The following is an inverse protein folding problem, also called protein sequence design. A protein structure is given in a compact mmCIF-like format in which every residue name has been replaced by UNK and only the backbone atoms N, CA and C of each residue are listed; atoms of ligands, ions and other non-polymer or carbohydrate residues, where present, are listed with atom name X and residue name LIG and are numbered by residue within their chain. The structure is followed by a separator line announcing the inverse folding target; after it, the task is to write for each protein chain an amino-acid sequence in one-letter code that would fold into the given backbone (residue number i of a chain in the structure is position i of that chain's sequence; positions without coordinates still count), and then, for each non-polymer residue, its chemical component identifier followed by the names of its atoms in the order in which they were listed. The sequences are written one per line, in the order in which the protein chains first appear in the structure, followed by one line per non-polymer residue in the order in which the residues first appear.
data_IF_791897424243
#
_entry.id   IF_791897424243
#
_cell.length_a   1.000
_cell.length_b   1.000
_cell.length_c   1.000
_cell.angle_alpha   90.00
_cell.angle_beta   90.00
_cell.angle_gamma   90.00
#
_symmetry.space_group_name_H-M   'P 1'
#
loop_
_entity.id
_entity.type
_entity.pdbx_description
1 polymer ?
#
# COMPACT_ATOMS: atom_id res chain seq x y z
N UNK A 1 12.39 -17.97 -4.63
CA UNK A 1 11.97 -16.31 -5.09
C UNK A 1 12.20 -16.17 -6.54
N UNK A 2 12.93 -17.12 -7.34
CA UNK A 2 12.78 -16.84 -8.47
C UNK A 2 11.74 -17.42 -8.96
N UNK A 3 11.60 -18.73 -8.96
CA UNK A 3 10.43 -19.40 -9.92
C UNK A 3 8.48 -18.90 -9.35
N UNK A 4 8.32 -18.02 -8.36
CA UNK A 4 6.97 -17.65 -7.68
C UNK A 4 6.95 -16.26 -8.76
N UNK A 5 8.08 -15.28 -9.52
CA UNK A 5 8.50 -14.41 -10.08
C UNK A 5 8.14 -14.91 -11.85
N UNK A 6 8.28 -16.11 -12.01
CA UNK A 6 8.39 -16.77 -13.66
C UNK A 6 6.58 -17.22 -13.56
N UNK A 7 6.01 -18.02 -12.76
CA UNK A 7 4.66 -18.76 -12.29
C UNK A 7 3.68 -16.90 -12.37
N UNK A 8 4.29 -15.95 -11.44
CA UNK A 8 3.35 -15.13 -11.83
C UNK A 8 3.18 -14.20 -13.29
N UNK A 9 4.47 -14.26 -13.87
CA UNK A 9 4.40 -13.80 -14.96
C UNK A 9 4.14 -14.26 -16.43
N UNK A 10 3.64 -15.96 -15.98
CA UNK A 10 2.90 -16.84 -16.98
C UNK A 10 1.36 -16.36 -17.00
N UNK A 11 1.18 -16.76 -15.28
CA UNK A 11 0.12 -16.44 -15.53
C UNK A 11 -0.91 -15.17 -16.17
N UNK A 12 0.57 -13.78 -15.31
CA UNK A 12 -0.07 -12.55 -16.05
C UNK A 12 -0.25 -12.57 -17.25
N UNK A 13 0.59 -12.76 -18.26
CA UNK A 13 0.78 -13.01 -19.86
C UNK A 13 -0.51 -13.91 -20.34
N UNK A 14 -0.62 -15.26 -19.79
CA UNK A 14 -2.10 -15.95 -20.29
C UNK A 14 -3.15 -15.38 -19.95
N UNK A 15 -3.37 -14.67 -18.11
CA UNK A 15 -4.89 -14.38 -18.39
C UNK A 15 -5.44 -12.97 -19.28
N UNK A 16 -3.31 -11.89 -19.55
CA UNK A 16 -3.95 -10.97 -20.86
C UNK A 16 -4.00 -11.35 -22.11
N UNK A 17 -3.21 -12.39 -22.61
CA UNK A 17 -3.99 -13.25 -23.95
C UNK A 17 -5.24 -13.61 -23.77
N UNK A 18 -5.96 -14.51 -22.78
CA UNK A 18 -7.48 -14.73 -22.40
C UNK A 18 -8.55 -13.23 -22.47
N UNK A 19 -7.86 -12.46 -22.04
CA UNK A 19 -8.71 -10.97 -22.56
C UNK A 19 -8.59 -9.86 -23.74
N UNK A 20 -7.24 -10.41 -24.33
CA UNK A 20 -7.26 -10.12 -25.73
C UNK A 20 -8.14 -10.50 -26.71
N UNK A 21 -8.17 -11.91 -26.26
CA UNK A 21 -9.24 -13.06 -27.51
C UNK A 21 -11.09 -12.55 -27.31
N UNK A 22 -11.21 -12.56 -25.46
CA UNK A 22 -12.54 -11.73 -25.51
C UNK A 22 -12.76 -10.43 -25.86
N UNK A 23 -11.40 -9.90 -26.26
CA UNK A 23 -11.88 -8.69 -26.75
C UNK A 23 -11.95 -8.57 -28.32
N UNK A 24 -11.15 -9.43 -28.77
CA UNK A 24 -11.63 -9.47 -30.45
C UNK A 24 -13.47 -10.51 -30.61
N UNK A 25 -13.65 -11.31 -29.68
CA UNK A 25 -14.65 -11.96 -29.91
C UNK A 25 -15.82 -11.15 -29.72
N UNK A 26 -15.75 -9.93 -28.88
CA UNK A 26 -16.72 -8.96 -28.60
C UNK A 26 -17.62 -8.27 -29.42
N UNK A 27 -16.84 -7.79 -30.55
CA UNK A 27 -17.32 -7.13 -31.75
C UNK A 27 -18.10 -8.61 -33.01
N UNK A 28 -17.64 -9.61 -32.95
CA UNK A 28 -18.32 -10.16 -33.73
C UNK A 28 -19.65 -10.96 -33.23
N UNK A 29 -19.54 -11.32 -31.68
CA UNK A 29 -20.91 -11.63 -31.14
C UNK A 29 -21.75 -10.80 -30.88
N UNK A 30 -21.73 -9.15 -30.88
CA UNK A 30 -22.35 -8.41 -30.88
C UNK A 30 -23.57 -8.10 -32.28
N UNK A 31 -23.05 -8.68 -33.32
CA UNK A 31 -23.45 -8.80 -34.59
C UNK A 31 -24.26 -9.78 -35.06
N UNK A 32 -23.92 -11.12 -34.41
CA UNK A 32 -24.67 -12.35 -34.89
C UNK A 32 -25.81 -12.36 -33.19
N UNK A 33 -25.58 -11.52 -32.46
CA UNK A 33 -26.56 -11.00 -31.38
C UNK A 33 -28.66 -11.00 -31.69
N UNK A 34 -28.76 -9.99 -32.91
CA UNK A 34 -30.25 -9.39 -32.92
C UNK A 34 -30.27 -10.97 -33.51
N UNK A 35 -29.70 -11.39 -34.71
CA UNK A 35 -30.63 -12.87 -35.05
C UNK A 35 -30.76 -13.56 -34.13
N UNK A 36 -29.81 -13.95 -32.99
CA UNK A 36 -30.52 -14.93 -31.97
C UNK A 36 -31.39 -14.61 -31.24
N UNK A 37 -31.23 -13.28 -30.69
CA UNK A 37 -32.58 -12.78 -30.01
C UNK A 37 -33.77 -12.92 -30.34
N UNK A 38 -34.01 -12.53 -32.05
CA UNK A 38 -34.81 -13.19 -32.15
C UNK A 38 -35.63 -14.15 -32.81
N UNK A 39 -34.82 -15.38 -32.65
CA UNK A 39 -35.38 -16.90 -32.56
C UNK A 39 -35.44 -16.95 -30.89
N UNK A 40 -34.99 -16.39 -30.09
CA UNK A 40 -35.34 -16.50 -28.52
C UNK A 40 -36.52 -15.58 -28.22
N UNK A 41 -37.17 -14.78 -29.21
CA UNK A 41 -38.67 -14.62 -28.49
C UNK A 41 -38.55 -13.13 -27.71
N UNK A 42 -37.27 -12.32 -28.20
CA UNK A 42 -37.34 -10.95 -27.24
C UNK A 42 -36.90 -9.99 -28.45
N UNK A 43 -38.05 -9.39 -28.47
CA UNK A 43 -38.44 -8.23 -29.33
C UNK A 43 -37.97 -6.92 -29.34
N UNK A 44 -36.64 -6.61 -28.73
CA UNK A 44 -35.68 -5.43 -28.87
C UNK A 44 -34.37 -5.49 -28.21
N UNK A 45 -33.38 -5.05 -29.05
CA UNK A 45 -32.01 -5.50 -28.10
C UNK A 45 -31.78 -4.58 -26.82
N UNK A 46 -32.83 -3.93 -26.29
CA UNK A 46 -32.68 -3.05 -25.00
C UNK A 46 -32.74 -4.01 -23.83
N UNK A 47 -33.59 -4.95 -23.90
CA UNK A 47 -34.22 -5.99 -23.08
C UNK A 47 -32.58 -6.98 -22.67
N UNK A 48 -31.44 -7.19 -23.44
CA UNK A 48 -30.52 -7.90 -23.68
C UNK A 48 -30.14 -7.40 -22.68
N UNK A 49 -29.69 -6.16 -22.90
CA UNK A 49 -28.68 -5.03 -22.23
C UNK A 49 -29.19 -4.88 -20.81
N UNK A 50 -30.44 -4.75 -20.65
CA UNK A 50 -31.03 -4.76 -19.32
C UNK A 50 -30.93 -6.37 -18.21
N UNK A 51 -31.00 -7.18 -19.56
CA UNK A 51 -30.76 -8.75 -18.78
C UNK A 51 -28.82 -8.66 -17.89
N UNK A 52 -28.37 -8.17 -18.85
CA UNK A 52 -26.53 -8.09 -18.36
C UNK A 52 -26.35 -7.37 -17.59
N UNK A 53 -26.87 -6.17 -17.83
CA UNK A 53 -26.87 -5.19 -16.38
C UNK A 53 -27.56 -5.56 -14.96
N UNK A 54 -28.56 -6.42 -15.33
CA UNK A 54 -29.08 -7.07 -13.87
C UNK A 54 -28.44 -7.99 -13.10
N UNK A 55 -27.55 -8.69 -14.38
CA UNK A 55 -26.84 -9.96 -13.88
C UNK A 55 -25.65 -9.58 -13.17
N UNK A 56 -25.08 -8.44 -14.12
CA UNK A 56 -23.99 -7.76 -13.61
C UNK A 56 -23.95 -7.17 -11.77
N UNK A 57 -25.26 -6.74 -11.92
CA UNK A 57 -25.54 -6.29 -10.52
C UNK A 57 -25.64 -7.40 -9.68
N UNK A 58 -26.72 -8.32 -9.83
CA UNK A 58 -26.91 -9.48 -9.41
C UNK A 58 -25.74 -10.16 -8.65
N UNK A 59 -25.00 -10.47 -9.18
CA UNK A 59 -23.82 -11.21 -9.15
C UNK A 59 -22.46 -10.46 -8.55
N UNK A 60 -22.21 -8.77 -8.60
CA UNK A 60 -21.85 -7.88 -7.77
C UNK A 60 -22.35 -8.05 -6.07
N UNK A 61 -23.35 -7.66 -6.01
CA UNK A 61 -24.59 -7.73 -4.77
C UNK A 61 -24.25 -9.64 -3.87
N UNK A 62 -24.17 -10.49 -4.84
CA UNK A 62 -24.17 -12.02 -4.08
C UNK A 62 -22.78 -11.91 -3.32
N UNK A 63 -21.33 -11.25 -4.46
CA UNK A 63 -20.17 -11.06 -4.32
C UNK A 63 -19.84 -9.87 -3.44
N UNK A 64 -20.74 -9.27 -2.73
CA UNK A 64 -20.50 -8.09 -1.76
C UNK A 64 -21.61 -8.98 -0.54
N UNK A 65 -22.14 -9.67 -0.20
CA UNK A 65 -22.97 -10.45 0.48
C UNK A 65 -21.86 -10.98 0.92
N UNK A 66 -21.30 -12.02 0.19
CA UNK A 66 -20.87 -13.02 0.79
C UNK A 66 -19.01 -12.74 1.32
N UNK A 67 -18.50 -11.50 0.87
CA UNK A 67 -17.66 -10.90 1.23
C UNK A 67 -17.98 -10.31 2.92
N UNK A 68 -19.30 -9.90 2.85
CA UNK A 68 -19.87 -9.42 4.26
C UNK A 68 -19.93 -10.40 5.43
N UNK A 69 -19.95 -11.13 4.71
CA UNK A 69 -20.34 -12.61 5.27
C UNK A 69 -19.30 -13.60 6.16
N UNK A 70 -18.62 -13.56 5.18
CA UNK A 70 -17.24 -13.93 5.65
C UNK A 70 -15.84 -12.77 6.57
N UNK A 71 -16.52 -11.43 6.78
CA UNK A 71 -16.43 -10.70 7.89
C UNK A 71 -16.62 -11.32 9.07
N UNK A 72 -18.18 -11.19 9.29
CA UNK A 72 -18.80 -11.23 10.35
C UNK A 72 -18.61 -12.65 10.91
N UNK A 73 -18.46 -13.73 10.00
CA UNK A 73 -17.91 -15.08 10.99
C UNK A 73 -16.63 -14.60 10.81
N UNK A 74 -15.37 -14.21 10.44
CA UNK A 74 -14.46 -13.86 11.34
C UNK A 74 -14.41 -12.87 12.52
N UNK A 75 -14.92 -12.48 12.80
CA UNK A 75 -15.25 -10.96 13.73
C UNK A 75 -16.05 -11.97 14.52
N UNK A 76 -16.72 -12.74 14.59
CA UNK A 76 -17.23 -13.87 15.14
C UNK A 76 -16.85 -14.65 15.85
N UNK A 77 -15.69 -15.70 15.07
CA UNK A 77 -14.44 -16.34 15.31
C UNK A 77 -13.36 -15.85 16.11
N UNK A 78 -13.17 -14.75 16.02
CA UNK A 78 -11.91 -14.02 16.84
C UNK A 78 -12.93 -13.85 18.59
N UNK A 79 -13.67 -12.96 18.41
CA UNK A 79 -14.66 -12.97 19.77
C UNK A 79 -14.80 -13.80 20.46
N UNK A 80 -14.96 -14.89 19.87
CA UNK A 80 -14.67 -16.33 21.17
C UNK A 80 -13.73 -16.86 20.94
N UNK A 81 -12.65 -16.22 20.72
CA UNK A 81 -10.85 -16.27 20.67
C UNK A 81 -10.53 -15.84 21.46
N UNK A 82 -11.31 -14.85 22.53
CA UNK A 82 -10.82 -13.72 23.62
C UNK A 82 -9.59 -12.67 23.11
N UNK A 83 -9.30 -12.61 21.94
CA UNK A 83 -8.42 -11.50 21.20
C UNK A 83 -9.07 -10.48 21.16
N UNK A 84 -9.52 -9.28 22.65
CA UNK A 84 -10.15 -8.36 22.39
C UNK A 84 -8.65 -6.93 21.17
N UNK A 85 -9.19 -7.32 19.57
CA UNK A 85 -8.55 -6.43 19.10
C UNK A 85 -9.33 -5.86 18.14
N UNK A 86 -9.58 -4.14 18.45
CA UNK A 86 -9.93 -2.99 17.88
C UNK A 86 -9.70 -2.87 16.25
N UNK A 87 -9.46 -4.00 15.54
CA UNK A 87 -9.66 -3.75 14.41
C UNK A 87 -11.14 -3.19 14.09
N UNK A 88 -11.20 -2.52 13.71
CA UNK A 88 -12.52 -1.55 13.16
C UNK A 88 -12.11 -1.86 12.02
N UNK A 89 -13.70 -3.60 11.48
CA UNK A 89 -13.13 -3.55 10.43
C UNK A 89 -13.72 -2.42 9.23
N UNK A 90 -12.52 -1.77 8.83
CA UNK A 90 -13.01 -0.86 7.51
C UNK A 90 -13.64 -1.15 6.04
N UNK A 91 -14.59 -0.52 6.04
CA UNK A 91 -15.53 -1.29 4.57
C UNK A 91 -14.69 -0.69 3.57
N UNK A 92 -13.39 0.09 3.48
CA UNK A 92 -12.97 0.31 2.32
C UNK A 92 -12.18 -0.59 2.05
N UNK A 93 -11.30 -1.68 3.30
CA UNK A 93 -10.49 -2.41 2.99
C UNK A 93 -11.17 -3.85 2.46
N UNK A 94 -12.91 -4.21 3.13
CA UNK A 94 -13.98 -4.81 2.26
C UNK A 94 -14.28 -5.00 0.72
N UNK A 95 -14.35 -3.56 1.01
CA UNK A 95 -14.47 -3.37 -0.56
C UNK A 95 -13.34 -3.71 -1.11
N UNK A 96 -12.47 -3.13 -1.38
CA UNK A 96 -10.79 -3.62 -2.09
C UNK A 96 -11.00 -5.21 -1.74
N UNK A 97 -11.02 -5.82 -1.21
CA UNK A 97 -10.68 -7.44 -0.83
C UNK A 97 -12.26 -7.60 -2.24
N UNK A 98 -13.11 -7.05 -2.07
CA UNK A 98 -14.34 -7.68 -2.81
C UNK A 98 -13.98 -7.37 -4.46
N UNK A 99 -13.62 -5.80 -4.03
CA UNK A 99 -12.68 -5.77 -6.23
C UNK A 99 -11.91 -6.29 -6.69
N UNK A 100 -10.85 -7.18 -5.53
CA UNK A 100 -9.41 -7.32 -5.72
C UNK A 100 -9.32 -8.68 -6.76
N UNK A 101 -10.49 -9.92 -6.26
CA UNK A 101 -10.41 -10.48 -7.39
C UNK A 101 -11.37 -10.57 -8.55
N UNK A 102 -10.82 -10.02 -9.62
CA UNK A 102 -11.61 -9.82 -10.87
C UNK A 102 -10.86 -10.34 -11.32
N UNK A 103 -11.08 -11.63 -11.64
CA UNK A 103 -10.25 -12.96 -12.57
C UNK A 103 -11.33 -13.14 -13.30
N UNK A 104 -11.80 -12.60 -14.69
CA UNK A 104 -12.93 -13.15 -15.66
C UNK A 104 -12.52 -14.82 -16.20
N UNK A 105 -11.23 -14.82 -16.09
CA UNK A 105 -10.80 -16.32 -16.83
C UNK A 105 -11.20 -17.10 -16.24
N UNK A 106 -11.70 -17.56 -14.87
CA UNK A 106 -11.87 -18.94 -14.52
C UNK A 106 -13.86 -18.85 -15.72
N UNK A 107 -14.38 -17.95 -15.15
CA UNK A 107 -16.20 -17.81 -15.97
C UNK A 107 -15.64 -18.10 -16.74
N UNK A 108 -14.61 -17.40 -18.03
CA UNK A 108 -14.40 -17.77 -19.42
C UNK A 108 -13.98 -19.44 -19.46
N UNK A 109 -13.45 -19.87 -19.00
CA UNK A 109 -13.02 -21.06 -19.17
C UNK A 109 -13.94 -22.10 -19.10
N UNK A 110 -15.32 -21.87 -18.27
CA UNK A 110 -16.43 -22.23 -18.07
C UNK A 110 -17.42 -22.25 -18.76
N UNK A 111 -17.49 -21.19 -19.59
CA UNK A 111 -18.57 -21.17 -20.24
C UNK A 111 -18.26 -21.58 -21.79
N UNK A 112 -16.80 -21.82 -22.41
CA UNK A 112 -16.30 -22.30 -23.61
C UNK A 112 -16.12 -23.97 -23.08
N UNK A 113 -16.17 -24.00 -22.33
CA UNK A 113 -16.55 -25.66 -22.05
C UNK A 113 -18.06 -26.42 -22.19
N UNK A 114 -18.72 -25.39 -22.52
CA UNK A 114 -19.93 -25.78 -22.86
C UNK A 114 -19.88 -26.67 -24.28
N UNK A 115 -20.73 -27.46 -24.24
CA UNK A 115 -20.63 -28.39 -25.42
C UNK A 115 -21.42 -27.76 -26.74
N UNK A 116 -21.11 -28.27 -27.84
CA UNK A 116 -21.48 -27.62 -29.26
C UNK A 116 -22.34 -27.72 -30.00
N UNK A 117 -22.81 -29.54 -29.18
CA UNK A 117 -23.80 -30.34 -29.68
C UNK A 117 -24.14 -30.97 -28.01
N UNK A 118 -25.40 -31.23 -28.17
CA UNK A 118 -26.40 -32.30 -27.18
C UNK A 118 -25.89 -33.82 -27.40
N UNK A 119 -25.52 -34.88 -26.91
CA UNK A 119 -25.56 -36.27 -26.88
C UNK A 119 -26.59 -36.96 -27.73
N UNK A 120 -28.21 -36.25 -27.86
CA UNK A 120 -28.23 -36.46 -29.08
C UNK A 120 -28.58 -35.98 -30.42
N UNK A 121 -26.97 -35.19 -30.63
CA UNK A 121 -26.39 -34.78 -31.90
C UNK A 121 -27.05 -33.26 -32.28
N UNK A 122 -28.04 -32.34 -31.22
CA UNK A 122 -28.80 -31.38 -31.70
C UNK A 122 -28.27 -29.82 -31.44
N UNK A 123 -27.64 -28.96 -31.89
CA UNK A 123 -27.28 -28.17 -31.33
C UNK A 123 -27.53 -27.46 -29.77
N UNK A 124 -26.87 -27.27 -29.10
CA UNK A 124 -27.13 -26.49 -27.77
C UNK A 124 -27.84 -24.93 -27.57
N UNK A 125 -28.95 -25.31 -27.20
CA UNK A 125 -30.00 -23.92 -27.39
C UNK A 125 -29.16 -22.43 -26.47
N UNK A 126 -29.16 -21.72 -27.39
CA UNK A 126 -29.01 -20.63 -26.59
C UNK A 126 -27.26 -20.05 -26.06
N UNK A 127 -26.42 -21.25 -26.71
CA UNK A 127 -24.92 -21.16 -26.05
C UNK A 127 -24.28 -19.78 -26.24
N UNK A 128 -24.53 -19.22 -27.93
CA UNK A 128 -23.83 -18.27 -27.82
C UNK A 128 -24.44 -16.77 -26.95
N UNK A 129 -25.88 -16.46 -26.53
CA UNK A 129 -26.70 -16.23 -25.53
C UNK A 129 -25.72 -16.34 -24.12
N UNK A 130 -25.29 -17.07 -23.65
CA UNK A 130 -24.56 -17.54 -22.42
C UNK A 130 -23.25 -16.99 -22.24
N UNK A 131 -22.65 -17.08 -23.89
CA UNK A 131 -21.36 -16.82 -23.91
C UNK A 131 -21.42 -14.85 -23.92
N UNK A 132 -22.13 -14.44 -25.01
CA UNK A 132 -22.45 -13.09 -24.69
C UNK A 132 -22.37 -12.54 -23.24
N UNK A 133 -23.46 -13.13 -22.97
CA UNK A 133 -23.84 -12.52 -21.26
C UNK A 133 -22.62 -12.70 -20.18
N UNK A 134 -22.00 -13.78 -20.06
CA UNK A 134 -20.99 -13.81 -19.84
C UNK A 134 -19.76 -12.99 -20.13
N UNK A 135 -19.03 -12.25 -21.29
CA UNK A 135 -18.48 -11.79 -21.88
C UNK A 135 -19.06 -10.07 -20.81
N UNK A 136 -20.27 -10.18 -21.25
CA UNK A 136 -20.44 -8.79 -21.06
C UNK A 136 -20.46 -8.48 -19.33
N UNK A 137 -21.00 -9.07 -18.79
CA UNK A 137 -20.93 -9.20 -17.06
C UNK A 137 -19.14 -9.40 -16.53
N UNK A 138 -18.35 -9.96 -17.30
CA UNK A 138 -16.76 -9.79 -17.47
C UNK A 138 -16.06 -8.31 -17.20
N UNK A 139 -16.89 -7.69 -18.33
CA UNK A 139 -16.53 -6.63 -18.96
C UNK A 139 -17.01 -5.71 -17.68
N UNK A 140 -18.28 -5.49 -17.58
CA UNK A 140 -18.77 -4.50 -16.67
C UNK A 140 -18.08 -4.86 -15.31
N UNK A 141 -17.85 -6.50 -14.83
CA UNK A 141 -16.85 -5.94 -13.64
C UNK A 141 -15.79 -5.57 -13.49
N UNK A 142 -15.05 -5.51 -14.75
CA UNK A 142 -13.53 -5.16 -14.77
C UNK A 142 -14.18 -3.46 -14.99
N UNK A 143 -14.83 -2.87 -15.40
CA UNK A 143 -15.27 -1.55 -15.10
C UNK A 143 -15.72 -0.40 -13.87
N UNK A 144 -16.43 -1.66 -13.31
CA UNK A 144 -16.73 -1.25 -11.88
C UNK A 144 -15.58 -1.34 -11.37
N UNK A 145 -14.69 -2.67 -11.25
CA UNK A 145 -13.49 -3.05 -10.69
C UNK A 145 -12.48 -1.60 -10.89
N UNK A 146 -11.86 -1.18 -12.48
CA UNK A 146 -11.26 -0.15 -12.31
C UNK A 146 -11.62 1.47 -12.22
N UNK A 147 -12.94 1.25 -12.02
CA UNK A 147 -13.61 2.43 -11.46
C UNK A 147 -13.28 3.10 -9.92
N UNK A 148 -13.76 2.06 -9.20
CA UNK A 148 -14.39 1.78 -7.68
C UNK A 148 -13.15 1.41 -7.01
N UNK A 149 -11.70 0.75 -7.28
CA UNK A 149 -10.59 1.20 -6.57
C UNK A 149 -9.86 2.04 -6.66
N UNK A 150 -9.59 3.03 -7.66
CA UNK A 150 -9.16 4.20 -7.33
C UNK A 150 -10.22 5.36 -6.23
N UNK A 151 -10.94 5.19 -6.46
CA UNK A 151 -12.41 5.84 -5.93
C UNK A 151 -11.92 5.88 -4.55
N UNK A 152 -12.35 4.31 -4.11
CA UNK A 152 -12.14 3.48 -2.76
C UNK A 152 -10.73 3.86 -2.17
N UNK A 153 -9.82 3.69 -3.01
CA UNK A 153 -8.63 4.18 -1.76
C UNK A 153 -8.00 5.42 -1.91
N UNK A 154 -8.67 5.94 -2.05
CA UNK A 154 -8.91 7.65 -2.37
C UNK A 154 -9.75 7.75 -1.01
N UNK A 155 -10.98 7.46 -0.65
CA UNK A 155 -11.64 7.26 0.57
C UNK A 155 -10.49 6.72 1.62
N UNK A 156 -9.70 5.85 1.81
CA UNK A 156 -8.99 4.96 2.44
C UNK A 156 -7.81 5.84 2.92
N UNK A 157 -7.38 6.41 1.92
CA UNK A 157 -6.03 7.24 2.37
C UNK A 157 -6.94 8.63 3.52
N UNK A 158 -7.59 9.32 3.09
CA UNK A 158 -8.60 10.17 4.42
C UNK A 158 -8.91 9.42 5.58
N UNK A 159 -8.93 8.01 5.51
CA UNK A 159 -9.69 7.37 6.40
C UNK A 159 -8.73 6.86 7.27
N UNK A 160 -7.52 6.37 7.40
CA UNK A 160 -6.40 5.60 7.19
C UNK A 160 -6.14 6.31 8.83
N UNK A 161 -5.99 6.01 9.89
CA UNK A 161 -5.29 6.86 10.50
C UNK A 161 -3.85 7.33 10.55
N UNK A 162 -4.08 8.64 9.90
CA UNK A 162 -2.66 9.24 10.35
C UNK A 162 -2.26 8.63 11.97
N UNK A 163 -0.95 7.56 12.10
CA UNK A 163 -0.80 7.00 13.44
C UNK A 163 -0.26 8.24 13.91
N UNK A 164 -1.11 8.77 14.70
CA UNK A 164 -1.14 10.01 16.06
C UNK A 164 -0.14 9.41 16.83
N UNK A 165 0.55 7.93 16.63
CA UNK A 165 1.42 7.43 17.44
C UNK A 165 2.95 8.04 16.68
N UNK A 166 3.06 7.71 15.72
CA UNK A 166 4.48 8.12 14.86
C UNK A 166 4.54 9.90 15.28
N UNK A 167 3.29 10.59 14.84
CA UNK A 167 3.68 12.19 15.40
C UNK A 167 4.30 12.59 16.83
N UNK A 168 3.10 11.58 17.92
CA UNK A 168 3.56 11.93 19.03
C UNK A 168 5.11 11.36 19.47
N UNK A 169 5.16 10.33 19.20
CA UNK A 169 6.74 10.23 19.23
C UNK A 169 7.87 10.96 18.57
N UNK A 170 7.36 11.54 17.30
CA UNK A 170 8.24 12.26 16.58
C UNK A 170 8.37 13.27 17.30
N UNK A 171 7.76 14.40 17.94
CA UNK A 171 7.87 15.26 19.03
C UNK A 171 8.51 14.75 20.49
N UNK A 172 8.32 13.62 21.07
CA UNK A 172 9.27 13.21 21.80
C UNK A 172 10.54 12.65 21.67
N UNK A 173 11.19 12.20 20.27
CA UNK A 173 12.10 11.82 20.02
C UNK A 173 12.99 13.16 19.67
N UNK A 174 11.84 14.17 19.52
CA UNK A 174 13.46 15.92 18.94
C UNK A 174 13.16 16.64 20.21
N UNK A 175 12.62 15.89 21.21
CA UNK A 175 12.47 16.78 22.47
C UNK A 175 14.04 15.96 23.33
N UNK A 176 14.28 14.92 22.90
CA UNK A 176 15.17 14.03 23.77
C UNK A 176 16.80 14.50 23.03
N UNK A 177 16.01 14.59 21.40
CA UNK A 177 17.52 15.16 20.74
C UNK A 177 18.33 16.57 21.70
N UNK A 178 17.51 17.41 21.81
CA UNK A 178 17.67 18.72 22.32
C UNK A 178 17.71 19.25 23.30
N UNK A 179 17.77 17.78 24.27
CA UNK A 179 17.72 18.14 25.83
C UNK A 179 18.94 17.08 25.62
N UNK A 180 19.74 16.20 25.08
CA UNK A 180 21.02 15.51 24.75
C UNK A 180 21.94 16.91 24.36
N UNK A 181 21.57 17.23 23.26
CA UNK A 181 22.62 18.51 22.40
C UNK A 181 22.77 19.45 23.57
N UNK A 182 22.17 20.03 24.26
CA UNK A 182 22.01 21.11 25.57
C UNK A 182 23.19 20.45 26.54
N UNK A 183 22.71 19.15 26.42
CA UNK A 183 23.46 18.71 27.98
C UNK A 183 24.62 18.40 27.36
N UNK A 184 24.85 18.32 26.43
CA UNK A 184 26.63 17.90 26.01
C UNK A 184 27.01 19.14 25.44
N UNK A 185 26.51 20.50 25.90
CA UNK A 185 26.72 21.79 25.12
C UNK A 185 27.05 22.38 26.67
N UNK A 186 26.47 22.32 27.56
CA UNK A 186 26.37 22.61 29.24
C UNK A 186 27.65 22.15 29.92
N UNK A 187 28.36 20.56 29.54
CA UNK A 187 29.16 19.79 29.78
C UNK A 187 30.86 20.64 30.17
N UNK A 188 31.63 20.94 30.96
CA UNK A 188 32.74 21.78 31.12
C UNK A 188 33.66 21.52 30.38
N UNK A 189 34.20 21.75 28.94
CA UNK A 189 35.80 21.10 28.35
C UNK A 189 35.95 21.34 29.01
N UNK A 190 36.97 20.26 29.54
CA UNK A 190 38.84 20.14 30.49
C UNK A 190 39.50 20.53 29.66
N UNK A 191 39.69 20.46 28.20
CA UNK A 191 41.10 21.02 27.63
C UNK A 191 40.81 22.54 26.36
N UNK A 192 41.20 23.66 27.00
CA UNK A 192 41.11 25.38 26.34
C UNK A 192 41.48 25.00 25.12
N UNK A 193 41.91 23.91 23.97
CA UNK A 193 42.85 23.88 23.02
C UNK A 193 41.68 22.82 21.92
N UNK A 194 40.12 22.34 22.67
CA UNK A 194 39.49 21.67 22.43
C UNK A 194 37.97 22.50 22.46
N UNK A 195 37.95 23.59 22.44
CA UNK A 195 37.17 24.38 22.39
C UNK A 195 36.28 24.59 20.73
N UNK A 196 35.16 23.98 20.52
CA UNK A 196 34.87 24.13 18.77
C UNK A 196 33.65 25.16 19.12
N UNK A 197 34.60 26.46 18.52
CA UNK A 197 33.20 27.34 18.64
C UNK A 197 33.32 27.96 20.20
N UNK A 198 32.99 29.47 20.01
CA UNK A 198 32.07 30.30 21.46
C UNK A 198 30.23 29.71 21.05
N UNK A 199 29.75 30.38 22.26
CA UNK A 199 28.37 29.87 21.82
C UNK A 199 27.62 29.60 20.47
N UNK A 200 27.11 28.73 20.37
CA UNK A 200 26.65 28.29 18.87
C UNK A 200 25.57 27.79 19.71
N UNK A 201 24.42 28.71 18.99
CA UNK A 201 23.05 28.19 19.23
C UNK A 201 23.09 26.59 19.06
N UNK A 202 22.21 25.81 19.74
CA UNK A 202 22.01 24.31 19.37
C UNK A 202 21.08 24.01 17.99
N UNK A 203 20.59 25.70 17.38
CA UNK A 203 20.10 25.68 16.00
C UNK A 203 20.92 25.40 14.79
N UNK A 204 22.34 25.44 14.86
CA UNK A 204 23.13 25.50 14.12
C UNK A 204 23.68 23.76 13.67
N UNK A 205 23.55 23.16 14.48
CA UNK A 205 23.72 21.71 14.44
C UNK A 205 22.35 20.79 13.71
N UNK A 206 21.34 21.42 13.80
CA UNK A 206 20.33 21.17 13.46
C UNK A 206 20.13 20.61 12.23
N UNK A 207 20.51 21.76 11.13
CA UNK A 207 20.79 21.40 9.89
C UNK A 207 21.37 21.03 8.94
N UNK A 208 21.06 20.04 8.01
CA UNK A 208 21.81 18.82 7.31
C UNK A 208 23.19 19.77 6.40
N UNK A 209 24.37 20.22 6.77
CA UNK A 209 24.89 21.12 6.07
C UNK A 209 25.33 20.32 4.78
N UNK A 210 23.93 20.66 3.58
CA UNK A 210 23.69 20.06 2.82
C UNK A 210 23.96 21.32 1.43
N UNK A 211 24.13 22.62 2.29
CA UNK A 211 24.27 23.53 1.41
C UNK A 211 25.36 24.30 1.60
N UNK A 212 26.39 24.37 0.59
CA UNK A 212 27.93 25.20 0.98
C UNK A 212 28.09 26.53 2.00
N UNK A 213 28.30 26.33 3.27
CA UNK A 213 28.29 27.31 3.56
C UNK A 213 30.16 27.91 3.38
N UNK A 214 29.71 29.12 2.13
CA UNK A 214 30.76 29.80 1.88
C UNK A 214 31.27 30.33 3.27
N UNK A 215 32.81 29.86 3.46
CA UNK A 215 33.60 30.01 4.20
C UNK A 215 33.77 31.24 4.70
N UNK A 216 33.02 32.27 5.28
CA UNK A 216 33.46 34.44 5.48
C UNK A 216 33.79 33.79 6.59
N UNK A 217 34.82 32.79 6.75
CA UNK A 217 36.00 33.37 8.01
C UNK A 217 37.27 33.86 6.89
N UNK A 218 37.75 35.22 6.83
CA UNK A 218 38.84 35.53 6.99
C UNK A 218 39.87 35.04 7.81
N UNK A 219 39.90 34.05 7.46
CA UNK A 219 41.65 33.53 8.04
C UNK A 219 42.79 32.90 7.34
N UNK A 220 43.30 33.75 6.92
CA UNK A 220 44.36 33.33 5.72
C UNK A 220 45.51 32.88 6.49
N UNK A 221 45.42 31.39 6.65
CA UNK A 221 46.45 30.51 7.12
C UNK A 221 46.33 28.78 6.27
N UNK A 222 48.04 27.88 6.73
CA UNK A 222 47.52 27.03 6.35
C UNK A 222 47.09 25.49 7.08
N UNK A 223 46.17 26.31 7.76
CA UNK A 223 45.85 25.32 8.77
C UNK A 223 44.29 25.16 8.61
N UNK A 224 43.79 25.44 7.49
CA UNK A 224 42.25 25.44 7.45
C UNK A 224 41.71 23.93 7.29
N UNK A 225 42.43 22.87 6.75
CA UNK A 225 41.73 22.10 6.95
C UNK A 225 42.29 20.69 7.61
N UNK A 226 42.86 21.17 8.92
CA UNK A 226 42.78 20.80 9.90
C UNK A 226 41.47 20.76 10.86
N UNK A 227 41.35 22.36 10.89
CA UNK A 227 40.17 22.49 12.11
C UNK A 227 38.81 22.20 11.19
N UNK A 228 38.34 21.86 10.29
CA UNK A 228 37.73 21.37 8.92
C UNK A 228 37.25 19.84 9.60
N UNK A 229 38.52 19.17 9.69
CA UNK A 229 38.82 18.00 10.12
C UNK A 229 38.39 17.48 11.68
N UNK A 230 38.54 18.75 12.77
CA UNK A 230 38.28 18.36 13.60
C UNK A 230 36.56 18.83 14.19
N UNK A 231 36.36 19.73 13.37
CA UNK A 231 34.97 20.15 13.69
C UNK A 231 33.77 18.53 12.87
N UNK A 232 34.52 17.96 11.58
CA UNK A 232 33.34 16.72 11.16
C UNK A 232 33.36 16.01 12.10
N UNK A 233 34.75 15.22 13.10
CA UNK A 233 34.72 14.44 13.78
C UNK A 233 33.92 14.93 15.41
N UNK A 234 33.88 16.18 15.62
CA UNK A 234 33.02 16.47 16.83
C UNK A 234 31.49 16.63 16.20
N UNK A 235 31.31 16.76 15.13
CA UNK A 235 29.55 16.72 14.22
C UNK A 235 29.32 15.04 14.98
N UNK A 236 30.45 14.41 13.83
CA UNK A 236 29.81 12.81 14.39
C UNK A 236 29.73 12.36 15.25
N UNK A 237 30.49 12.69 16.55
CA UNK A 237 30.36 12.70 17.84
C UNK A 237 29.01 13.06 18.38
N UNK A 238 28.62 14.15 18.37
CA UNK A 238 27.48 15.05 19.00
C UNK A 238 26.00 13.85 18.39
N UNK A 239 26.20 13.60 17.45
CA UNK A 239 25.16 12.86 16.13
C UNK A 239 24.74 11.35 16.92
N UNK A 240 26.07 10.98 17.17
CA UNK A 240 25.65 9.88 17.70
C UNK A 240 24.97 9.45 18.89
N UNK A 241 25.96 10.54 20.08
CA UNK A 241 25.89 11.23 21.07
C UNK A 241 24.02 11.03 21.31
N UNK A 242 23.27 11.70 20.67
CA UNK A 242 21.59 12.21 20.09
C UNK A 242 21.25 11.00 20.03
N UNK A 243 21.73 9.84 18.85
CA UNK A 243 21.28 8.57 18.18
C UNK A 243 21.14 7.55 19.34
N UNK A 244 22.51 7.74 20.77
CA UNK A 244 22.00 6.62 21.46
C UNK A 244 20.87 7.10 22.47
N UNK A 245 20.99 8.40 23.11
CA UNK A 245 19.97 8.88 23.62
C UNK A 245 18.45 8.41 23.17
N UNK A 246 18.28 8.84 22.05
CA UNK A 246 16.62 8.28 21.31
C UNK A 246 16.30 6.96 21.46
N UNK A 247 17.61 6.33 20.59
CA UNK A 247 17.32 4.65 21.32
C UNK A 247 17.24 4.38 22.51
N UNK A 248 17.65 4.98 23.60
CA UNK A 248 17.95 4.17 25.08
C UNK A 248 15.68 4.89 25.21
N UNK A 249 15.54 6.05 24.95
CA UNK A 249 13.80 6.53 24.84
C UNK A 249 13.13 5.77 24.43
N UNK A 250 13.29 5.62 23.11
CA UNK A 250 12.33 4.76 22.31
C UNK A 250 12.43 3.23 23.44
N UNK A 251 13.42 2.62 24.02
CA UNK A 251 13.06 1.22 24.70
C UNK A 251 12.89 1.44 25.72
N UNK A 252 12.76 2.91 26.51
CA UNK A 252 11.53 3.12 27.83
C UNK A 252 10.56 3.01 27.53
N UNK A 253 10.38 3.90 26.24
CA UNK A 253 8.37 4.11 25.84
C UNK A 253 8.43 2.90 25.69
N UNK A 254 8.41 1.67 24.84
CA UNK A 254 8.38 0.42 24.88
C UNK A 254 8.55 -0.62 26.17
N UNK A 255 9.16 -0.32 27.23
CA UNK A 255 8.96 -1.27 28.77
C UNK A 255 7.67 -0.34 29.19
N UNK A 256 7.21 0.81 29.00
CA UNK A 256 6.29 1.22 29.40
C UNK A 256 4.87 1.35 28.76
N UNK A 257 4.64 0.09 27.71
CA UNK A 257 3.56 -0.22 27.05
C UNK A 257 2.80 1.33 26.50
N UNK A 258 3.27 2.48 26.29
CA UNK A 258 2.58 3.12 25.32
C UNK A 258 3.24 3.87 23.71
N UNK A 259 4.09 2.48 23.80
CA UNK A 259 3.89 2.68 22.25
C UNK A 259 3.58 1.42 21.29
N UNK A 260 2.93 0.91 20.60
CA UNK A 260 2.79 -0.35 19.11
C UNK A 260 4.14 -0.75 18.84
N UNK A 261 4.28 -2.22 18.76
CA UNK A 261 5.07 -2.90 18.21
C UNK A 261 5.76 -2.41 16.56
N UNK A 262 4.36 -2.44 15.67
CA UNK A 262 4.66 -1.66 14.56
C UNK A 262 5.67 0.02 14.36
N UNK A 263 4.79 0.79 15.45
CA UNK A 263 5.71 2.26 15.34
C UNK A 263 6.66 2.09 15.89
N UNK A 264 7.47 1.00 17.16
CA UNK A 264 8.99 0.65 17.45
C UNK A 264 9.85 0.19 16.34
N UNK A 265 9.44 -0.96 15.54
CA UNK A 265 10.30 -1.35 14.80
C UNK A 265 10.46 -0.07 13.48
N UNK A 266 9.47 0.62 13.24
CA UNK A 266 9.60 1.79 12.08
C UNK A 266 10.09 3.06 12.53
N UNK A 267 10.64 2.99 13.94
CA UNK A 267 11.26 4.18 14.30
C UNK A 267 12.21 3.91 14.69
N UNK A 268 12.72 2.38 15.40
CA UNK A 268 14.23 2.10 15.33
C UNK A 268 14.98 1.66 13.95
N UNK A 269 14.27 1.13 13.03
CA UNK A 269 14.99 1.16 11.68
C UNK A 269 15.14 2.71 11.01
N UNK A 270 14.38 3.46 11.57
CA UNK A 270 14.79 5.14 10.69
C UNK A 270 16.21 5.41 12.08
N UNK A 271 16.04 5.18 13.01
CA UNK A 271 17.39 5.39 14.00
C UNK A 271 18.69 4.97 13.19
N UNK A 272 18.43 3.18 13.07
CA UNK A 272 19.31 2.73 12.26
C UNK A 272 19.98 3.13 11.08
N UNK A 273 19.24 3.36 10.00
CA UNK A 273 19.70 3.98 9.17
C UNK A 273 20.31 5.40 9.16
N UNK A 274 20.16 5.99 10.23
CA UNK A 274 20.75 7.36 10.54
C UNK A 274 22.24 6.64 11.16
N UNK A 275 22.18 5.89 11.75
CA UNK A 275 23.39 5.11 12.64
C UNK A 275 24.62 4.79 11.35
N UNK A 276 23.61 3.96 10.52
CA UNK A 276 24.54 3.25 9.39
C UNK A 276 25.27 4.74 8.29
N UNK A 277 24.17 6.00 8.17
CA UNK A 277 24.40 6.96 7.19
C UNK A 277 26.03 8.03 8.08
N UNK A 278 26.51 7.63 9.49
CA UNK A 278 27.32 8.25 10.06
C UNK A 278 28.65 7.71 10.33
N UNK A 279 28.48 6.11 9.49
CA UNK A 279 29.72 5.14 9.96
C UNK A 279 30.34 5.64 8.25
#
# INVERSE_FOLDING_TARGET
MKSSAVWSMLQTTLNGMIFLMLGEQLPRMLRTLPAVASQAGVSSPWYLLLYAVAITLALGLMRFAWVWLSMKLTIFRRKRRGKAITIRPRFSILAVMALAGVKGSVTLAGILTLPVVLADGSPFPGRELLIFLSMAVILMSLVVAAIGLPFMTRYLADDLPHDTGKDDIGAVMTEVAINRLNALLDEPVEDPSEQPCGPMPAICCSKPISGGFTITTMTRGKDVGLELAKRARLEKYMQREVIIAQRQELFRLRRAHNISDITFYEVLREIDLKEESLR
#
